data_IF_252178143258
#
_entry.id   IF_252178143258
#
_cell.length_a   1.000
_cell.length_b   1.000
_cell.length_c   1.000
_cell.angle_alpha   90.00
_cell.angle_beta   90.00
_cell.angle_gamma   90.00
#
_symmetry.space_group_name_H-M   'P 1'
#
loop_
_entity.id
_entity.type
_entity.pdbx_description
1 polymer ?
#
# COMPACT_ATOMS: atom_id res chain seq x y z
N UNK A 1 -16.82 0.53 -0.36
CA UNK A 1 -15.28 0.26 -0.55
C UNK A 1 -15.11 -0.36 0.54
N UNK A 2 -14.08 -1.58 0.30
CA UNK A 2 -13.52 -1.74 1.28
C UNK A 2 -11.97 -2.08 1.08
N UNK A 3 -11.17 -2.55 1.86
CA UNK A 3 -9.61 -2.42 2.51
C UNK A 3 -9.19 -4.03 2.42
N UNK A 4 -8.45 -4.65 2.19
CA UNK A 4 -8.14 -6.44 2.51
C UNK A 4 -6.45 -6.06 1.99
N UNK A 5 -6.07 -6.09 3.48
CA UNK A 5 -4.36 -5.99 4.25
C UNK A 5 -4.23 -7.50 3.59
N UNK A 6 -3.00 -7.45 2.47
CA UNK A 6 -2.34 -8.87 2.10
C UNK A 6 -1.61 -8.64 3.18
N UNK A 7 -1.00 -7.77 3.62
CA UNK A 7 0.06 -8.11 4.42
C UNK A 7 0.59 -6.80 5.56
N UNK A 8 0.69 -7.01 6.75
CA UNK A 8 0.61 -5.97 7.78
C UNK A 8 2.01 -5.30 8.28
N UNK A 9 3.00 -6.29 8.06
CA UNK A 9 4.52 -5.76 8.73
C UNK A 9 5.63 -4.93 7.44
N UNK A 10 6.57 -4.52 8.51
CA UNK A 10 8.18 -4.16 7.81
C UNK A 10 8.53 -5.03 7.12
N UNK A 11 9.25 -4.70 7.03
CA UNK A 11 10.79 -5.41 6.24
C UNK A 11 11.46 -6.71 6.67
N UNK A 12 11.30 -6.82 7.79
CA UNK A 12 12.27 -8.39 8.75
C UNK A 12 11.25 -8.85 9.60
N UNK A 13 9.69 -8.60 9.38
CA UNK A 13 8.84 -9.80 9.87
C UNK A 13 8.95 -10.79 9.46
N UNK A 14 8.88 -12.15 10.43
CA UNK A 14 8.87 -13.61 9.84
C UNK A 14 7.20 -13.84 10.67
N UNK A 15 6.49 -13.72 11.03
CA UNK A 15 5.08 -14.20 11.53
C UNK A 15 4.05 -13.67 10.51
N UNK A 16 4.21 -11.82 9.72
CA UNK A 16 3.45 -11.70 8.87
C UNK A 16 4.14 -11.89 7.40
N UNK A 17 2.81 -11.18 6.64
CA UNK A 17 3.56 -10.46 5.04
C UNK A 17 4.02 -9.64 5.41
N UNK A 18 4.69 -8.81 4.64
CA UNK A 18 5.10 -7.54 4.05
C UNK A 18 4.47 -6.47 3.22
N UNK A 19 4.13 -5.41 3.87
CA UNK A 19 2.52 -4.08 3.65
C UNK A 19 2.10 -4.41 2.65
N UNK A 20 1.06 -4.87 1.98
CA UNK A 20 0.50 -4.69 0.84
C UNK A 20 -0.85 -4.93 0.72
N UNK A 21 -2.08 -4.17 0.05
CA UNK A 21 -3.03 -4.27 0.32
C UNK A 21 -3.91 -4.19 -1.10
N UNK A 22 -5.54 -4.25 -0.92
CA UNK A 22 -6.19 -3.95 -2.04
C UNK A 22 -7.62 -3.36 -1.49
N UNK A 23 -7.37 -2.42 -2.07
CA UNK A 23 -8.87 -1.29 -2.18
C UNK A 23 -10.10 -2.16 -2.97
N UNK A 24 -11.07 -2.12 -2.53
CA UNK A 24 -11.85 -2.84 -3.25
C UNK A 24 -12.94 -2.10 -3.43
N UNK A 25 -13.62 -1.33 -4.67
CA UNK A 25 -15.26 -0.69 -4.91
C UNK A 25 -16.22 -1.68 -5.40
N UNK A 26 -16.95 -2.31 -4.80
CA UNK A 26 -18.65 -2.96 -5.16
C UNK A 26 -18.99 -1.60 -6.05
N UNK A 27 -19.24 -1.96 -7.52
CA UNK A 27 -20.10 -1.61 -8.46
C UNK A 27 -21.39 -2.09 -8.27
N UNK A 28 -22.53 -1.35 -8.39
CA UNK A 28 -24.02 -1.57 -8.17
C UNK A 28 -24.33 -2.75 -8.98
N UNK A 29 -23.68 -3.12 -9.85
CA UNK A 29 -23.90 -4.49 -10.89
C UNK A 29 -23.45 -5.32 -10.27
N UNK A 30 -22.73 -5.42 -9.23
CA UNK A 30 -22.13 -6.68 -8.75
C UNK A 30 -20.60 -6.78 -9.21
N UNK A 31 -20.19 -6.20 -9.71
CA UNK A 31 -18.60 -5.69 -10.89
C UNK A 31 -17.47 -5.40 -9.17
N UNK A 32 -16.66 -6.45 -8.75
CA UNK A 32 -15.57 -5.69 -7.96
C UNK A 32 -14.38 -5.12 -8.91
N UNK A 33 -13.98 -4.24 -8.65
CA UNK A 33 -12.86 -3.39 -9.32
C UNK A 33 -11.66 -3.22 -7.98
N UNK A 34 -10.62 -3.58 -8.85
CA UNK A 34 -9.66 -3.59 -7.56
C UNK A 34 -8.29 -2.69 -7.90
N UNK A 35 -8.17 -1.70 -6.67
CA UNK A 35 -6.77 -0.88 -6.75
C UNK A 35 -5.50 -1.92 -5.70
N UNK A 36 -4.64 -2.09 -6.19
CA UNK A 36 -3.51 -2.90 -5.24
C UNK A 36 -2.66 -1.83 -4.98
N UNK A 37 -2.01 -2.22 -3.61
CA UNK A 37 -0.82 -1.09 -3.60
C UNK A 37 0.29 -2.06 -2.62
N UNK A 38 1.35 -1.94 -3.44
CA UNK A 38 2.54 -3.07 -3.26
C UNK A 38 2.18 -4.15 -3.40
N UNK A 39 3.22 -5.27 -3.47
CA UNK A 39 3.07 -6.56 -3.13
C UNK A 39 3.63 -7.38 -2.68
N UNK A 40 4.60 -6.79 -1.35
CA UNK A 40 5.19 -7.25 -0.37
C UNK A 40 6.49 -7.72 -0.63
N UNK A 41 6.99 -8.90 0.04
CA UNK A 41 8.73 -8.60 -0.03
C UNK A 41 8.56 -9.98 -1.03
N UNK A 42 8.12 -10.86 -1.84
CA UNK A 42 8.62 -11.84 -2.73
C UNK A 42 7.37 -12.45 -3.05
N UNK A 43 7.61 -13.86 -3.60
CA UNK A 43 6.68 -14.48 -4.03
C UNK A 43 5.30 -15.28 -3.21
N UNK A 44 5.46 -14.82 -2.10
CA UNK A 44 4.59 -15.17 -1.19
C UNK A 44 3.10 -14.04 -1.71
N UNK A 45 3.11 -13.00 -2.38
CA UNK A 45 1.99 -12.52 -2.62
C UNK A 45 1.03 -13.15 -3.05
N UNK A 46 1.75 -14.23 -4.09
CA UNK A 46 0.92 -15.16 -4.87
C UNK A 46 -0.49 -16.19 -3.94
N UNK A 47 0.54 -16.29 -2.89
CA UNK A 47 -0.47 -16.96 -1.54
C UNK A 47 -1.19 -16.16 -0.75
N UNK A 48 -0.59 -14.59 -0.50
CA UNK A 48 -1.74 -13.66 0.13
C UNK A 48 -3.08 -13.39 -1.27
N UNK A 49 -2.82 -13.47 -2.49
CA UNK A 49 -3.78 -12.76 -2.99
C UNK A 49 -5.07 -14.40 -3.43
N UNK A 50 -4.52 -15.39 -3.04
CA UNK A 50 -4.80 -16.55 -3.13
C UNK A 50 -5.84 -16.69 -1.94
N UNK A 51 -5.63 -16.41 -0.86
CA UNK A 51 -6.03 -16.56 0.59
C UNK A 51 -7.20 -15.63 1.28
N UNK A 52 -6.79 -14.73 0.70
CA UNK A 52 -7.78 -13.19 0.60
C UNK A 52 -8.58 -13.70 -0.23
N UNK A 53 -8.92 -14.54 -1.50
CA UNK A 53 -10.22 -14.61 -2.09
C UNK A 53 -10.02 -14.04 -3.72
N UNK A 54 -8.73 -13.45 -3.55
CA UNK A 54 -8.49 -12.37 -5.15
C UNK A 54 -8.08 -13.56 -6.13
N UNK A 55 -8.77 -13.50 -7.26
CA UNK A 55 -7.93 -13.96 -8.65
C UNK A 55 -7.03 -12.36 -9.18
N UNK A 56 -5.24 -12.90 -9.07
CA UNK A 56 -4.79 -12.11 -10.01
C UNK A 56 -4.68 -11.41 -11.02
N UNK A 57 -5.36 -12.14 -11.81
CA UNK A 57 -5.82 -11.81 -13.51
C UNK A 57 -7.06 -10.82 -13.36
N UNK A 58 -7.88 -10.29 -12.28
CA UNK A 58 -8.44 -9.08 -11.76
C UNK A 58 -7.44 -7.80 -11.07
N UNK A 59 -6.55 -8.10 -10.90
CA UNK A 59 -5.37 -7.14 -10.33
C UNK A 59 -5.19 -6.12 -12.02
N UNK A 60 -5.68 -5.22 -12.21
CA UNK A 60 -5.61 -4.67 -13.28
C UNK A 60 -4.70 -2.86 -13.16
N UNK A 61 -4.71 -2.40 -11.89
CA UNK A 61 -4.88 -1.07 -11.36
C UNK A 61 -3.93 -1.37 -9.96
N UNK A 62 -2.67 -1.27 -10.11
CA UNK A 62 -1.41 -1.39 -9.25
C UNK A 62 -1.05 -0.38 -9.07
N UNK A 63 -0.71 0.39 -7.62
CA UNK A 63 0.73 1.06 -7.28
C UNK A 63 1.81 0.74 -6.57
N UNK A 64 2.90 0.88 -7.16
CA UNK A 64 4.04 0.67 -6.53
C UNK A 64 4.98 2.35 -5.52
N UNK A 65 4.48 2.08 -4.43
CA UNK A 65 5.35 3.05 -3.55
C UNK A 65 6.36 3.65 -3.58
N UNK A 66 7.73 2.40 -3.53
CA UNK A 66 8.90 2.96 -3.55
C UNK A 66 9.65 1.66 -3.43
N UNK A 67 11.15 2.12 -3.94
CA UNK A 67 11.51 0.55 -4.41
C UNK A 67 12.50 -0.33 -3.14
N UNK A 68 11.71 -0.22 -1.93
CA UNK A 68 12.25 -1.38 -0.55
C UNK A 68 11.92 -2.51 -0.85
N UNK A 69 12.48 -3.46 -0.37
CA UNK A 69 12.66 -4.78 -1.11
C UNK A 69 11.56 -5.44 -0.56
N UNK A 70 10.37 -5.14 0.46
CA UNK A 70 9.31 -5.22 0.98
C UNK A 70 8.48 -5.14 0.57
N UNK A 71 8.19 -3.91 -0.59
CA UNK A 71 7.48 -3.01 -0.93
C UNK A 71 7.43 -3.67 -2.63
N UNK A 72 8.71 -3.36 -3.17
CA UNK A 72 9.11 -4.18 -4.63
C UNK A 72 9.37 -5.33 -4.86
N UNK A 73 9.81 -6.22 -4.50
CA UNK A 73 10.27 -7.88 -4.34
C UNK A 73 9.09 -8.31 -5.32
N UNK A 74 7.96 -8.62 -4.18
CA UNK A 74 6.52 -9.15 -4.90
C UNK A 74 5.85 -8.41 -6.28
N UNK A 75 6.30 -7.46 -6.74
CA UNK A 75 5.82 -6.64 -8.01
C UNK A 75 6.44 -7.22 -9.02
N UNK A 76 7.57 -7.65 -9.05
CA UNK A 76 8.57 -8.56 -9.81
C UNK A 76 7.26 -9.63 -10.32
N UNK A 77 6.60 -10.56 -9.01
CA UNK A 77 5.95 -11.60 -9.31
C UNK A 77 4.83 -11.33 -9.78
N UNK A 78 4.04 -10.30 -9.62
CA UNK A 78 2.88 -9.75 -10.22
C UNK A 78 3.16 -9.63 -11.42
N UNK A 79 4.20 -8.67 -11.88
CA UNK A 79 4.40 -8.33 -13.64
C UNK A 79 4.58 -9.92 -14.29
N UNK A 80 5.43 -10.74 -13.42
CA UNK A 80 5.03 -12.07 -14.23
C UNK A 80 4.31 -12.75 -14.52
N UNK A 81 3.24 -12.91 -13.27
CA UNK A 81 1.72 -13.85 -13.20
C UNK A 81 1.15 -13.15 -14.54
N UNK A 82 0.86 -11.88 -14.45
CA UNK A 82 0.25 -10.88 -15.52
C UNK A 82 0.59 -11.52 -17.24
N UNK A 83 1.62 -11.31 -17.39
CA UNK A 83 2.40 -11.03 -18.86
C UNK A 83 2.42 -13.08 -18.96
N UNK A 84 2.60 -13.87 -17.90
CA UNK A 84 2.35 -15.29 -18.52
C UNK A 84 1.01 -15.63 -18.28
N UNK A 85 0.06 -15.19 -17.64
CA UNK A 85 -1.10 -15.28 -18.13
C UNK A 85 -1.54 -14.24 -19.41
N UNK A 86 -1.31 -13.24 -19.70
CA UNK A 86 -1.42 -12.54 -21.17
C UNK A 86 -0.77 -13.46 -22.47
N UNK A 87 0.07 -14.44 -21.90
CA UNK A 87 1.14 -14.91 -23.01
C UNK A 87 0.23 -16.50 -23.39
N UNK A 88 -0.66 -17.18 -22.30
CA UNK A 88 -1.52 -18.25 -22.42
C UNK A 88 -3.05 -17.54 -22.71
N UNK A 89 -3.34 -16.20 -22.99
CA UNK A 89 -4.20 -16.26 -23.58
C UNK A 89 -5.49 -15.91 -22.23
N UNK A 90 -5.03 -16.36 -21.00
CA UNK A 90 -6.05 -16.44 -20.20
C UNK A 90 -6.13 -14.60 -19.49
N UNK A 91 -5.49 -14.27 -19.44
CA UNK A 91 -5.60 -12.91 -19.02
C UNK A 91 -5.67 -12.09 -20.42
N UNK A 92 -7.26 -11.12 -19.75
CA UNK A 92 -8.02 -10.16 -21.54
C UNK A 92 -7.66 -8.79 -20.83
N UNK A 93 -7.62 -8.08 -21.84
CA UNK A 93 -7.79 -6.74 -21.35
C UNK A 93 -6.05 -6.09 -21.26
N UNK A 94 -5.71 -5.12 -20.72
CA UNK A 94 -4.29 -4.44 -20.29
C UNK A 94 -4.72 -4.38 -18.87
N UNK A 95 -3.45 -4.14 -18.24
CA UNK A 95 -2.88 -3.79 -16.71
C UNK A 95 -1.95 -2.88 -16.79
N UNK A 96 -2.23 -1.92 -15.58
CA UNK A 96 -1.78 -0.63 -15.22
C UNK A 96 -0.84 -0.85 -13.85
N UNK A 97 0.80 -0.38 -14.14
CA UNK A 97 1.66 -0.13 -12.89
C UNK A 97 2.03 0.89 -12.50
N UNK A 98 0.99 1.83 -11.49
CA UNK A 98 1.64 2.90 -11.51
C UNK A 98 3.30 3.28 -10.59
N UNK A 99 3.68 4.38 -10.35
CA UNK A 99 4.61 5.10 -9.08
C UNK A 99 5.61 5.69 -9.55
N UNK A 100 6.40 6.46 -8.88
CA UNK A 100 7.17 7.34 -9.32
C UNK A 100 8.33 7.00 -10.45
N UNK A 101 8.79 8.10 -11.49
CA UNK A 101 9.76 7.63 -12.43
C UNK A 101 10.78 6.62 -11.91
N UNK A 102 11.31 6.82 -11.01
CA UNK A 102 12.95 5.85 -10.62
C UNK A 102 12.05 4.19 -10.17
N UNK A 103 11.16 4.10 -9.20
CA UNK A 103 10.73 3.22 -9.14
C UNK A 103 9.92 2.06 -10.31
N UNK A 104 9.38 3.09 -11.13
CA UNK A 104 9.03 2.05 -12.52
C UNK A 104 10.28 2.11 -13.70
N UNK A 105 11.27 2.68 -13.64
CA UNK A 105 12.30 2.10 -13.92
C UNK A 105 13.24 1.11 -13.99
N UNK A 106 13.16 1.06 -12.75
CA UNK A 106 13.66 0.01 -11.88
C UNK A 106 12.95 -1.30 -12.13
N UNK A 107 11.45 -1.47 -12.24
CA UNK A 107 10.91 -2.43 -11.70
C UNK A 107 10.71 -3.22 -13.51
N UNK A 108 10.84 -2.16 -14.83
CA UNK A 108 11.24 -1.95 -16.09
C UNK A 108 12.12 -3.19 -16.30
N UNK A 109 13.11 -2.27 -16.00
CA UNK A 109 14.61 -2.93 -16.09
C UNK A 109 14.87 -4.10 -15.28
N UNK A 110 14.74 -4.63 -14.20
CA UNK A 110 14.71 -5.93 -13.35
C UNK A 110 13.76 -6.58 -13.90
N UNK A 111 12.22 -6.77 -14.43
CA UNK A 111 11.61 -6.93 -15.03
C UNK A 111 12.06 -7.97 -16.06
N UNK A 112 12.66 -6.95 -17.19
CA UNK A 112 13.45 -7.53 -18.84
C UNK A 112 14.05 -8.46 -18.38
N UNK A 113 15.22 -7.89 -17.01
CA UNK A 113 16.15 -8.91 -17.23
C UNK A 113 15.76 -10.76 -16.46
N UNK A 114 15.17 -10.13 -15.56
CA UNK A 114 14.85 -11.67 -15.15
C UNK A 114 13.59 -12.69 -16.03
N UNK A 115 12.87 -12.33 -16.73
CA UNK A 115 11.63 -12.86 -17.56
C UNK A 115 12.26 -12.95 -18.48
N UNK A 116 11.45 -14.31 -19.12
CA UNK A 116 11.65 -14.44 -20.66
C UNK A 116 10.95 -13.33 -21.65
N UNK A 117 11.49 -13.47 -22.76
CA UNK A 117 11.27 -13.05 -24.00
C UNK A 117 9.70 -12.93 -24.24
N UNK A 118 9.13 -13.94 -23.89
CA UNK A 118 7.60 -14.22 -24.70
C UNK A 118 6.87 -13.30 -23.42
N UNK A 119 7.27 -13.09 -21.65
CA UNK A 119 6.26 -13.01 -21.23
C UNK A 119 7.22 -11.30 -21.56
N UNK A 120 8.04 -10.67 -21.87
CA UNK A 120 8.78 -9.15 -21.51
C UNK A 120 8.20 -8.76 -22.47
N UNK A 121 7.75 -9.34 -23.85
CA UNK A 121 6.78 -8.61 -24.88
C UNK A 121 5.68 -7.71 -24.85
N UNK A 122 5.00 -8.23 -23.69
CA UNK A 122 3.54 -7.37 -23.14
C UNK A 122 4.28 -6.31 -22.35
N UNK A 123 4.74 -5.93 -21.73
CA UNK A 123 5.51 -4.72 -21.12
C UNK A 123 5.65 -3.69 -21.75
N UNK A 124 5.03 -2.47 -22.07
CA UNK A 124 4.96 -1.53 -23.27
C UNK A 124 3.49 -1.82 -24.10
N UNK A 125 3.12 -3.19 -24.12
CA UNK A 125 1.85 -3.27 -25.41
C UNK A 125 0.74 -3.13 -24.46
N UNK A 126 -0.01 -4.28 -23.23
CA UNK A 126 -0.66 -4.67 -22.54
C UNK A 126 -0.40 -4.59 -21.22
N UNK A 127 0.27 -4.40 -20.64
CA UNK A 127 0.86 -4.04 -19.42
C UNK A 127 1.60 -2.83 -19.55
N UNK A 128 1.38 -2.19 -18.81
CA UNK A 128 1.77 -0.54 -18.66
C UNK A 128 2.47 -0.29 -17.63
N UNK A 129 3.92 -0.04 -17.46
CA UNK A 129 4.18 0.79 -16.51
C UNK A 129 4.34 2.27 -16.39
N UNK A 130 3.51 2.55 -15.88
CA UNK A 130 3.43 4.28 -15.63
C UNK A 130 3.84 5.18 -14.67
N UNK A 131 4.62 5.90 -15.04
CA UNK A 131 5.36 6.80 -14.44
C UNK A 131 4.31 8.30 -13.73
N UNK A 132 4.38 8.54 -12.84
CA UNK A 132 3.25 9.42 -12.11
C UNK A 132 4.30 10.63 -11.69
N UNK A 133 3.94 12.21 -11.94
CA UNK A 133 5.05 12.99 -10.75
C UNK A 133 3.68 13.49 -9.47
N UNK A 134 5.03 14.23 -9.03
CA UNK A 134 4.22 14.68 -7.68
C UNK A 134 3.06 15.36 -7.76
N UNK A 135 1.52 15.11 -6.85
CA UNK A 135 0.89 16.11 -7.42
C UNK A 135 -0.37 15.57 -8.28
N UNK A 136 0.23 14.56 -9.48
CA UNK A 136 -0.52 14.23 -10.33
C UNK A 136 -2.00 13.31 -9.99
N UNK A 137 -3.15 13.72 -11.01
CA UNK A 137 -4.05 13.03 -10.26
C UNK A 137 -4.66 12.25 -11.88
N UNK A 138 -5.14 11.17 -11.44
CA UNK A 138 -5.44 10.65 -12.47
C UNK A 138 -6.80 9.63 -11.98
N UNK A 139 -7.71 9.51 -13.08
CA UNK A 139 -8.78 8.79 -13.14
C UNK A 139 -8.67 7.24 -12.86
N UNK A 140 -9.22 6.26 -12.13
CA UNK A 140 -8.95 4.75 -11.73
C UNK A 140 -9.80 4.56 -11.16
N UNK A 141 -10.37 3.35 -12.33
CA UNK A 141 -11.58 2.25 -11.12
C UNK A 141 -12.89 3.58 -11.52
N UNK A 142 -12.99 5.01 -11.72
CA UNK A 142 -14.19 5.97 -11.95
C UNK A 142 -13.73 6.61 -11.05
N UNK A 143 -12.57 6.64 -9.85
CA UNK A 143 -12.19 7.52 -8.57
C UNK A 143 -11.09 8.28 -9.18
N UNK A 144 -10.58 9.54 -8.24
CA UNK A 144 -9.31 10.41 -8.76
C UNK A 144 -8.11 9.85 -7.44
N UNK A 145 -7.14 9.64 -8.26
CA UNK A 145 -6.09 8.87 -7.53
C UNK A 145 -5.29 10.04 -7.63
N UNK A 146 -4.89 10.80 -6.70
CA UNK A 146 -3.48 11.40 -6.59
C UNK A 146 -2.38 11.59 -6.05
N UNK A 147 -1.14 11.45 -6.61
CA UNK A 147 -0.06 10.71 -5.85
C UNK A 147 0.80 11.56 -5.75
N UNK A 148 1.49 11.98 -4.66
CA UNK A 148 2.26 12.43 -4.00
C UNK A 148 3.74 12.57 -3.53
N UNK A 149 4.86 12.62 -3.38
CA UNK A 149 5.77 12.72 -2.78
C UNK A 149 5.86 12.82 -1.73
N UNK A 150 6.24 11.94 -0.15
CA UNK A 150 6.05 12.29 0.59
C UNK A 150 7.30 12.74 1.52
N UNK A 151 8.48 13.03 0.75
CA UNK A 151 9.35 14.11 0.78
C UNK A 151 10.50 12.91 1.65
N UNK A 152 10.29 11.76 1.35
CA UNK A 152 11.13 10.50 2.05
C UNK A 152 12.98 10.62 1.87
N UNK A 153 13.56 10.86 3.15
CA UNK A 153 15.37 10.83 3.00
C UNK A 153 16.03 9.74 2.85
N UNK A 154 15.01 8.59 2.48
CA UNK A 154 15.78 7.34 2.60
C UNK A 154 16.16 6.63 0.57
N UNK A 155 14.66 6.64 0.02
CA UNK A 155 14.33 6.34 -0.84
C UNK A 155 12.90 7.22 -1.33
N UNK A 156 13.09 7.64 -2.82
CA UNK A 156 11.84 8.37 -3.31
C UNK A 156 10.94 7.18 -3.17
N UNK A 157 9.53 8.12 -2.41
CA UNK A 157 8.43 7.28 -2.46
C UNK A 157 7.31 8.53 -2.30
N UNK A 158 6.32 7.34 -3.07
CA UNK A 158 5.00 8.39 -3.00
C UNK A 158 3.75 8.11 -2.25
N UNK A 159 3.36 8.75 -1.69
CA UNK A 159 1.68 8.54 -0.77
C UNK A 159 0.61 9.04 -2.29
N UNK A 160 -0.21 8.31 -1.69
CA UNK A 160 -1.66 8.57 -2.60
C UNK A 160 -3.04 9.17 -1.97
N UNK A 161 -3.77 9.92 -2.53
CA UNK A 161 -5.08 10.57 -1.82
C UNK A 161 -6.07 9.61 -2.92
N UNK A 162 -7.35 9.09 -2.66
CA UNK A 162 -7.80 8.00 -2.88
C UNK A 162 -8.96 8.84 -2.98
N UNK A 163 -9.98 9.36 -3.67
CA UNK A 163 -11.26 10.60 -3.72
C UNK A 163 -12.20 9.77 -4.61
N UNK A 164 -12.85 9.21 -3.66
CA UNK A 164 -14.43 8.29 -3.79
C UNK A 164 -15.23 8.83 -4.06
N UNK A 165 -16.07 8.56 -5.86
CA UNK A 165 -17.21 8.52 -6.19
C UNK A 165 -18.05 9.35 -5.06
N UNK A 166 -18.15 9.54 -3.69
CA UNK A 166 -19.53 9.79 -2.94
C UNK A 166 -18.57 10.92 -2.01
N UNK A 167 -17.23 11.31 -2.22
CA UNK A 167 -16.69 12.34 -1.76
C UNK A 167 -15.84 12.32 -0.89
N UNK A 168 -16.17 11.04 -0.14
CA UNK A 168 -14.72 10.27 0.76
C UNK A 168 -13.77 10.15 0.06
N UNK A 169 -12.30 10.14 1.29
CA UNK A 169 -10.99 10.68 0.98
C UNK A 169 -10.47 9.98 1.63
N UNK A 170 -9.74 8.62 1.06
CA UNK A 170 -8.52 7.96 1.90
C UNK A 170 -7.18 8.19 1.68
N UNK A 171 -6.34 8.54 2.59
CA UNK A 171 -4.94 9.34 2.11
C UNK A 171 -4.19 8.54 3.09
N UNK A 172 -3.08 7.56 2.20
CA UNK A 172 -2.14 6.98 2.36
C UNK A 172 -0.71 7.62 2.26
N UNK A 173 0.00 7.99 3.56
CA UNK A 173 0.94 8.45 3.48
C UNK A 173 2.64 7.63 3.93
N UNK A 174 1.97 6.23 3.19
CA UNK A 174 3.54 5.97 3.39
C UNK A 174 4.16 5.20 4.51
N UNK A 175 5.42 4.97 4.77
CA UNK A 175 5.85 3.79 5.29
C UNK A 175 7.28 4.50 6.15
N UNK A 176 6.86 6.07 6.09
CA UNK A 176 7.97 7.01 6.94
C UNK A 176 7.20 7.89 7.90
N UNK A 177 7.75 8.65 8.66
CA UNK A 177 7.29 9.32 9.56
C UNK A 177 6.48 10.74 8.62
N UNK A 178 5.19 11.16 9.50
CA UNK A 178 4.62 11.80 8.63
C UNK A 178 5.35 13.89 8.26
N UNK A 179 5.59 13.66 6.57
CA UNK A 179 6.09 15.44 6.46
C UNK A 179 5.40 16.41 6.19
N UNK A 180 4.59 17.27 6.72
CA UNK A 180 3.61 18.19 7.02
C UNK A 180 4.32 19.25 5.44
N UNK A 181 5.41 19.15 5.26
CA UNK A 181 5.61 20.44 4.11
C UNK A 181 5.40 19.56 2.90
N UNK A 182 4.88 18.25 2.41
CA UNK A 182 4.79 17.71 1.42
C UNK A 182 3.47 17.03 1.64
N UNK A 183 2.63 16.32 2.70
CA UNK A 183 1.40 15.83 2.96
C UNK A 183 0.42 16.23 3.49
N UNK A 184 0.29 17.25 3.97
CA UNK A 184 -0.44 18.42 4.86
C UNK A 184 -1.63 18.58 3.53
N UNK A 185 -1.72 18.93 2.84
CA UNK A 185 -2.71 19.27 1.57
C UNK A 185 -3.38 18.05 1.22
N UNK A 186 -2.75 16.75 1.51
CA UNK A 186 -3.80 15.59 1.13
C UNK A 186 -4.09 14.47 2.00
N UNK A 187 -3.56 14.82 3.39
CA UNK A 187 -4.00 14.64 4.69
C UNK A 187 -5.62 14.73 5.38
N UNK A 188 -4.85 16.53 5.43
CA UNK A 188 -6.05 16.86 5.85
C UNK A 188 -7.33 17.03 5.37
N UNK A 189 -8.46 16.62 6.09
CA UNK A 189 -9.45 16.78 5.10
C UNK A 189 -9.70 15.22 4.76
N UNK A 190 -9.04 13.70 4.92
CA UNK A 190 -9.32 12.76 4.69
C UNK A 190 -10.52 12.14 5.48
N UNK A 191 -11.22 11.41 5.30
CA UNK A 191 -12.03 10.21 6.30
C UNK A 191 -11.62 9.28 6.71
N UNK A 192 -10.18 8.67 6.36
CA UNK A 192 -8.87 7.73 6.69
C UNK A 192 -7.90 8.38 6.77
N UNK A 193 -7.00 7.77 7.34
CA UNK A 193 -5.46 8.08 7.29
C UNK A 193 -5.27 6.84 7.50
N UNK A 194 -4.25 6.13 6.25
CA UNK A 194 -3.13 4.96 6.73
C UNK A 194 -2.34 5.49 6.65
N UNK A 195 -1.24 5.19 7.70
CA UNK A 195 -0.30 5.22 8.26
C UNK A 195 0.75 4.14 9.10
N UNK A 196 2.20 4.19 8.65
CA UNK A 196 2.42 3.18 9.44
C UNK A 196 2.75 3.44 10.64
N UNK A 197 2.93 2.61 11.61
CA UNK A 197 3.25 2.21 12.56
C UNK A 197 3.95 0.79 13.27
N UNK A 198 5.58 1.64 13.29
CA UNK A 198 6.55 0.45 13.30
C UNK A 198 6.17 -0.39 14.50
N UNK A 199 6.05 0.49 15.54
CA UNK A 199 6.25 -0.05 16.95
C UNK A 199 5.27 0.47 17.86
N UNK A 200 5.39 -0.04 19.51
CA UNK A 200 4.70 0.75 20.46
C UNK A 200 5.32 1.99 20.82
N UNK A 201 5.25 3.38 21.38
CA UNK A 201 6.29 4.02 21.86
C UNK A 201 6.88 3.88 23.13
N UNK A 202 6.41 2.78 24.08
CA UNK A 202 7.52 2.25 25.05
C UNK A 202 8.12 1.70 24.49
N UNK A 203 8.44 0.77 23.44
CA UNK A 203 9.37 -0.57 22.82
C UNK A 203 10.42 0.42 21.78
N UNK A 204 10.52 2.01 21.72
CA UNK A 204 11.03 2.37 21.17
C UNK A 204 12.70 2.94 21.42
N UNK A 205 12.98 2.11 22.27
CA UNK A 205 14.13 1.79 22.78
C UNK A 205 15.01 0.57 22.75
N UNK A 206 13.72 -0.22 21.70
CA UNK A 206 14.40 -1.47 21.62
C UNK A 206 14.44 -1.54 19.94
N UNK A 207 13.30 -0.93 19.78
CA UNK A 207 13.27 -1.31 17.93
C UNK A 207 14.10 0.03 17.53
N UNK A 208 14.06 1.00 17.84
CA UNK A 208 14.85 2.15 17.35
C UNK A 208 14.53 2.62 16.20
N UNK A 209 12.77 3.17 15.80
CA UNK A 209 11.96 3.17 14.88
C UNK A 209 12.59 4.75 14.28
N UNK A 210 12.74 5.84 15.08
CA UNK A 210 13.46 6.87 14.60
C UNK A 210 14.67 7.12 13.87
N UNK A 211 15.78 6.17 14.30
CA UNK A 211 16.37 5.72 13.64
C UNK A 211 16.68 5.09 12.43
N UNK A 212 15.36 4.23 12.10
CA UNK A 212 15.15 3.89 10.89
C UNK A 212 14.02 4.92 9.93
N UNK A 213 14.04 5.96 10.47
CA UNK A 213 13.03 6.40 9.80
C UNK A 213 11.56 6.09 9.75
N UNK A 214 11.10 5.66 10.81
CA UNK A 214 10.17 5.48 11.41
C UNK A 214 9.20 5.85 12.42
N UNK A 215 7.52 5.90 12.29
CA UNK A 215 6.74 6.37 13.18
C UNK A 215 6.76 5.17 14.31
N UNK A 216 5.76 5.27 15.88
CA UNK A 216 5.39 4.80 16.72
C UNK A 216 3.94 4.38 16.33
N UNK A 217 2.76 3.79 17.18
CA UNK A 217 1.70 4.03 17.26
C UNK A 217 1.28 5.06 17.79
N UNK A 218 1.49 5.59 18.64
CA UNK A 218 1.55 6.97 19.89
C UNK A 218 2.31 8.26 18.48
N UNK A 219 2.89 8.53 17.71
CA UNK A 219 3.24 8.94 16.74
C UNK A 219 1.94 9.64 15.44
N UNK A 220 1.58 7.96 15.35
CA UNK A 220 0.57 8.29 14.06
C UNK A 220 -0.79 8.51 14.79
N UNK A 221 -1.21 8.25 16.32
CA UNK A 221 -2.21 8.72 16.66
C UNK A 221 -2.58 10.00 17.07
N UNK A 222 -1.29 10.83 17.59
CA UNK A 222 -0.91 12.08 17.87
C UNK A 222 -1.47 12.85 16.18
N UNK A 223 -0.75 12.42 14.82
CA UNK A 223 -1.06 12.82 13.93
C UNK A 223 -2.53 13.01 13.52
N UNK A 224 -3.38 11.82 13.35
CA UNK A 224 -4.63 11.54 13.39
C UNK A 224 -5.32 12.19 14.11
N UNK A 225 -5.27 12.74 15.22
CA UNK A 225 -5.76 13.56 16.26
C UNK A 225 -5.32 15.45 15.49
N UNK A 226 -4.74 15.79 15.45
CA UNK A 226 -4.08 16.94 15.09
C UNK A 226 -4.92 17.59 13.52
N UNK A 227 -4.79 16.22 12.56
CA UNK A 227 -4.92 16.89 11.15
C UNK A 227 -6.95 16.25 11.42
N UNK A 228 -7.50 16.01 12.27
CA UNK A 228 -8.46 15.58 12.90
C UNK A 228 -9.74 14.76 11.82
N UNK A 229 -8.49 13.92 10.97
CA UNK A 229 -9.20 12.55 10.79
C UNK A 229 -9.59 11.76 11.18
N UNK A 230 -11.43 11.21 11.13
CA UNK A 230 -12.22 10.70 12.01
C UNK A 230 -11.26 8.52 12.18
N UNK A 231 -10.90 8.85 10.95
CA UNK A 231 -10.57 6.75 11.01
C UNK A 231 -9.11 7.16 10.61
N UNK A 232 -8.35 6.05 11.88
CA UNK A 232 -6.86 5.74 11.73
C UNK A 232 -6.72 3.92 11.36
N UNK A 233 -6.29 3.74 10.08
CA UNK A 233 -5.60 2.93 10.00
C UNK A 233 -4.58 2.34 10.31
N UNK A 234 -3.47 1.80 11.11
CA UNK A 234 -1.57 1.23 11.03
C UNK A 234 -1.48 -0.25 10.50
N UNK A 235 -0.74 0.19 10.07
CA UNK A 235 0.23 -0.65 9.42
C UNK A 235 1.61 -0.58 9.26
N UNK A 236 2.12 -1.80 8.95
CA UNK A 236 4.02 -1.49 8.81
C UNK A 236 4.66 -1.94 9.74
N UNK A 237 3.89 -2.84 10.80
CA UNK A 237 4.34 -2.86 11.97
C UNK A 237 5.83 -4.14 12.54
N UNK A 238 6.15 -4.60 13.17
CA UNK A 238 7.14 -5.24 13.96
C UNK A 238 6.18 -6.67 13.97
N UNK A 239 6.41 -7.59 14.43
CA UNK A 239 6.13 -8.95 15.02
C UNK A 239 6.02 -9.77 16.37
N UNK A 240 6.73 -9.40 16.94
CA UNK A 240 7.06 -9.83 18.09
C UNK A 240 5.75 -9.47 19.16
N UNK A 241 4.71 -8.94 18.82
CA UNK A 241 3.42 -8.76 19.73
C UNK A 241 2.19 -9.59 18.58
N UNK A 242 2.85 -9.68 17.96
CA UNK A 242 1.52 -10.38 16.79
C UNK A 242 0.25 -11.26 17.21
N UNK A 243 0.66 -11.58 18.53
CA UNK A 243 -0.57 -11.87 19.22
C UNK A 243 -1.62 -11.56 20.07
N UNK A 244 -0.82 -10.41 20.34
CA UNK A 244 -1.78 -8.86 21.28
C UNK A 244 -2.00 -7.43 20.39
N UNK A 245 -1.16 -7.61 19.33
CA UNK A 245 -0.96 -5.97 18.45
C UNK A 245 -1.74 -5.02 18.44
N UNK A 246 -3.39 -6.55 18.10
CA UNK A 246 -4.54 -5.56 18.08
C UNK A 246 -4.75 -4.61 19.22
N UNK A 247 -5.20 -5.00 20.62
CA UNK A 247 -5.07 -4.79 21.91
C UNK A 247 -4.39 -3.73 21.85
N UNK A 248 -2.77 -3.88 21.94
CA UNK A 248 -1.69 -3.24 22.15
C UNK A 248 -1.82 -2.02 21.57
N UNK A 249 -2.28 -2.14 20.31
CA UNK A 249 -1.80 -0.98 19.32
C UNK A 249 -3.48 0.03 19.48
N UNK A 250 -4.36 -0.61 19.20
CA UNK A 250 -5.43 -0.02 19.92
C UNK A 250 -5.32 0.88 20.88
N UNK A 251 -5.09 0.38 22.20
CA UNK A 251 -4.97 0.55 23.40
C UNK A 251 -4.12 1.83 23.65
N UNK A 252 -3.08 2.13 22.86
CA UNK A 252 -1.54 3.44 22.91
C UNK A 252 -2.45 4.42 22.08
N UNK A 253 -2.99 3.93 20.52
CA UNK A 253 -3.54 4.56 19.91
C UNK A 253 -4.64 5.69 20.74
N UNK A 254 -5.75 4.91 21.01
CA UNK A 254 -6.80 5.57 21.80
C UNK A 254 -6.24 6.41 22.81
N UNK A 255 -4.86 6.19 23.64
CA UNK A 255 -4.37 7.52 24.81
C UNK A 255 -4.48 9.10 24.35
N UNK A 256 -3.92 8.92 23.19
CA UNK A 256 -4.18 10.48 22.22
C UNK A 256 -4.76 10.54 21.38
N UNK A 257 -6.03 9.75 20.83
CA UNK A 257 -6.32 9.51 19.40
C UNK A 257 -8.16 9.95 20.01
N UNK A 258 -9.41 10.17 19.67
CA UNK A 258 -10.28 9.95 19.68
C UNK A 258 -11.29 8.95 18.46
N UNK A 259 -11.17 9.64 17.37
CA UNK A 259 -11.44 8.42 16.42
C UNK A 259 -10.91 7.24 16.53
N UNK A 260 -11.97 6.46 15.34
CA UNK A 260 -11.85 5.33 15.16
C UNK A 260 -10.37 4.92 14.30
N UNK A 261 -9.54 3.91 15.42
CA UNK A 261 -8.42 2.96 15.33
C UNK A 261 -8.59 1.55 14.56
N UNK A 262 -8.39 1.36 13.45
CA UNK A 262 -8.32 0.00 13.13
C UNK A 262 -6.61 -0.55 13.29
N UNK A 263 -6.23 -1.46 13.61
CA UNK A 263 -5.55 -2.44 13.44
C UNK A 263 -5.54 -3.79 12.63
N UNK A 264 -5.24 -3.70 11.59
CA UNK A 264 -5.75 -4.67 11.23
C UNK A 264 -4.24 -5.90 11.37
N UNK A 265 -5.31 -7.18 10.91
CA UNK A 265 -4.15 -8.47 10.75
C UNK A 265 -4.18 -8.96 9.14
N UNK A 266 -3.12 -9.91 8.42
CA UNK A 266 -2.95 -10.12 7.08
C UNK A 266 -4.11 -10.88 6.71
N UNK A 267 -4.79 -10.91 5.89
CA UNK A 267 -5.95 -11.21 5.37
C UNK A 267 -7.19 -10.67 5.78
N UNK A 268 -6.96 -9.57 6.61
CA UNK A 268 -8.29 -9.23 7.00
C UNK A 268 -8.84 -8.31 6.27
N UNK A 269 -10.68 -8.20 5.70
CA UNK A 269 -10.79 -7.03 5.08
C UNK A 269 -11.84 -6.04 6.12
N UNK A 270 -11.50 -4.76 6.07
CA UNK A 270 -12.22 -3.40 7.05
C UNK A 270 -12.99 -2.74 6.05
N UNK A 271 -14.17 -2.84 6.15
CA UNK A 271 -15.74 -1.47 5.47
C UNK A 271 -14.79 0.45 5.63
N UNK A 272 -14.53 0.64 4.90
CA UNK A 272 -14.21 1.61 4.38
C UNK A 272 -15.28 2.85 4.83
#
# INVERSE_FOLDING_TARGET
MKITMLGTGNALVSEVYNTCYVLTDEEKQGTEKYFMVDAGGGGQIVHQLKYAGFNWMDMREIFLTHKHIDHFTGMIWMVRLITQNMKSGKYEGEAHIYGHKEVIELLDDISRKLLQPGQVKFIGDRLHLIPVEDGETRVINGHKVTFFDIGSTKAKQFGYLYEMSDGRKICCCGDEPYNAAFEEKYAKGADWLLHEAFCLYEERDSFHPYEKHHSTVKDAAELAQSLQVPNLLLYHTEDKNIARRKELYTAEAQASYTGHVVVPEDLETIEL
#
